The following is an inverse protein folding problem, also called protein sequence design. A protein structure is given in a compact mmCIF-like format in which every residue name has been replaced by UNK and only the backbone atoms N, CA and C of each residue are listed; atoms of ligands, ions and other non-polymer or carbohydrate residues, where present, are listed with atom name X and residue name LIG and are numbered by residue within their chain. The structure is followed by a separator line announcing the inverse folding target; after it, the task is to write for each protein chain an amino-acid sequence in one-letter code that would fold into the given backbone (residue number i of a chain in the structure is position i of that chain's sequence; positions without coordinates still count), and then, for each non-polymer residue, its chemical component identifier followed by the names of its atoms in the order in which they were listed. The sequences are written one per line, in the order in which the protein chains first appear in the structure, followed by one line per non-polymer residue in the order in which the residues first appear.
data_IF_035089408084
#
_entry.id   IF_035089408084
#
_cell.length_a   1.000
_cell.length_b   1.000
_cell.length_c   1.000
_cell.angle_alpha   90.00
_cell.angle_beta   90.00
_cell.angle_gamma   90.00
#
_symmetry.space_group_name_H-M   'P 1'
#
loop_
_entity.id
_entity.type
_entity.pdbx_description
1 polymer ?
#
# COMPACT_ATOMS: atom_id res chain seq x y z
N UNK A 1 -2.72 14.63 13.80
CA UNK A 1 -3.73 13.99 13.69
C UNK A 1 -4.32 13.04 12.09
N UNK A 2 -4.10 11.77 12.18
CA UNK A 2 -5.08 11.30 11.13
C UNK A 2 -6.18 11.82 11.01
N UNK A 3 -6.70 12.55 9.59
CA UNK A 3 -8.19 12.94 9.85
C UNK A 3 -9.13 12.08 9.13
N UNK A 4 -10.10 12.98 9.31
CA UNK A 4 -11.28 12.30 8.78
C UNK A 4 -11.92 12.33 6.93
N UNK A 5 -10.69 12.42 6.43
CA UNK A 5 -10.79 12.62 5.04
C UNK A 5 -10.14 10.94 4.68
N UNK A 6 -9.88 10.27 5.17
CA UNK A 6 -9.27 8.87 4.95
C UNK A 6 -9.75 8.16 5.82
N UNK A 7 -11.08 7.29 5.68
CA UNK A 7 -11.62 6.19 5.82
C UNK A 7 -11.05 5.11 5.27
N UNK A 8 -10.24 3.68 6.33
CA UNK A 8 -10.14 2.25 5.73
C UNK A 8 -10.90 2.48 4.36
N UNK A 9 -10.35 2.23 2.98
CA UNK A 9 -10.99 2.03 2.16
C UNK A 9 -11.46 3.53 1.47
N UNK A 10 -11.07 4.76 1.67
CA UNK A 10 -11.94 5.47 1.11
C UNK A 10 -10.39 6.14 0.70
N UNK A 11 -10.29 6.14 -0.62
CA UNK A 11 -9.29 6.64 -1.72
C UNK A 11 -8.82 8.17 -1.22
N UNK A 12 -7.28 8.09 -1.32
CA UNK A 12 -6.80 9.38 -0.75
C UNK A 12 -6.67 10.04 -2.01
N UNK A 13 -7.53 11.25 -2.43
CA UNK A 13 -7.48 12.29 -3.29
C UNK A 13 -5.89 12.40 -4.24
N UNK A 14 -5.17 12.16 -3.51
CA UNK A 14 -3.67 12.17 -4.04
C UNK A 14 -3.22 10.64 -4.37
N UNK A 15 -3.47 9.68 -3.88
CA UNK A 15 -3.13 8.61 -4.27
C UNK A 15 -4.27 7.55 -4.48
N UNK A 16 -4.62 7.37 -5.17
CA UNK A 16 -6.17 6.80 -5.60
C UNK A 16 -6.03 4.96 -4.94
N UNK A 17 -6.82 4.45 -4.21
CA UNK A 17 -6.83 3.27 -3.86
C UNK A 17 -5.86 3.33 -2.27
N UNK A 18 -5.36 4.45 -1.49
CA UNK A 18 -4.20 4.18 -0.71
C UNK A 18 -5.44 3.63 0.81
N UNK A 19 -4.75 2.84 1.33
CA UNK A 19 -5.48 2.82 2.62
C UNK A 19 -5.65 4.20 3.48
N UNK A 20 -5.22 4.89 3.23
CA UNK A 20 -5.49 6.22 4.17
C UNK A 20 -4.48 7.80 3.86
N UNK A 21 -4.38 9.01 4.16
CA UNK A 21 -3.88 9.51 4.37
C UNK A 21 -3.92 10.11 5.73
N UNK A 22 -3.06 11.49 5.82
CA UNK A 22 -3.03 12.33 7.40
C UNK A 22 -3.78 13.79 6.58
N UNK A 23 -4.09 14.58 7.39
CA UNK A 23 -5.04 15.69 6.91
C UNK A 23 -3.93 16.48 6.08
N UNK A 24 -3.51 16.85 5.48
CA UNK A 24 -3.17 18.29 4.99
C UNK A 24 -3.72 19.12 5.14
N UNK A 25 -5.14 19.28 4.71
CA UNK A 25 -5.92 20.39 4.61
C UNK A 25 -5.42 21.44 6.14
N UNK A 26 -6.08 20.92 7.16
CA UNK A 26 -5.94 20.90 8.83
C UNK A 26 -4.70 21.45 8.43
N UNK A 27 -3.52 21.01 8.46
CA UNK A 27 -2.16 21.49 9.00
C UNK A 27 -1.00 22.02 7.48
N UNK A 28 -2.04 22.12 6.70
CA UNK A 28 -1.19 23.33 5.12
C UNK A 28 -0.26 23.92 5.68
N UNK A 29 -1.03 24.70 6.39
CA UNK A 29 -0.49 26.19 6.98
C UNK A 29 0.58 25.84 7.64
N UNK A 30 0.68 25.15 8.60
CA UNK A 30 2.30 24.98 9.53
C UNK A 30 3.34 24.14 8.35
N UNK A 31 3.33 23.83 7.41
CA UNK A 31 3.93 23.44 6.43
C UNK A 31 4.55 21.24 6.22
N UNK A 32 3.68 20.90 7.43
CA UNK A 32 3.69 19.36 8.06
C UNK A 32 3.46 18.70 6.25
N UNK A 33 4.08 18.03 5.51
CA UNK A 33 3.57 17.39 4.59
C UNK A 33 2.85 16.12 5.01
N UNK A 34 1.85 16.07 3.96
CA UNK A 34 0.50 14.90 3.54
C UNK A 34 1.52 13.68 3.86
N UNK A 35 1.18 12.87 5.00
CA UNK A 35 1.49 10.95 4.77
C UNK A 35 0.72 9.94 4.13
N UNK A 36 0.75 9.26 3.26
CA UNK A 36 -0.08 8.82 2.80
C UNK A 36 0.47 7.53 2.46
N UNK A 37 -0.40 6.41 3.11
CA UNK A 37 -0.28 5.20 4.01
C UNK A 37 -1.11 4.14 2.56
N UNK A 38 -0.18 3.39 2.07
CA UNK A 38 -0.66 2.09 1.35
C UNK A 38 -0.38 0.71 2.06
N UNK A 39 -1.66 -0.12 2.00
CA UNK A 39 -1.40 -0.88 2.58
C UNK A 39 -0.61 -2.33 1.56
N UNK A 40 -0.35 -3.79 1.70
CA UNK A 40 -0.25 -4.89 0.87
C UNK A 40 1.14 -5.25 0.98
N UNK A 41 1.16 -6.26 2.15
CA UNK A 41 2.75 -7.23 2.48
C UNK A 41 3.19 -7.75 1.30
N UNK A 42 2.51 -8.10 0.43
CA UNK A 42 2.99 -9.20 -1.22
C UNK A 42 3.36 -7.45 -2.15
N UNK A 43 3.01 -6.45 -2.57
CA UNK A 43 3.31 -5.92 -3.06
C UNK A 43 2.38 -4.39 -2.71
N UNK A 44 2.46 -3.79 -3.07
CA UNK A 44 2.10 -2.17 -2.75
C UNK A 44 0.20 -2.28 -3.21
N UNK A 45 -0.70 -2.57 -2.52
CA UNK A 45 -2.32 -2.45 -3.22
C UNK A 45 -2.97 -0.77 -3.22
N UNK A 46 -2.58 -0.57 -4.12
CA UNK A 46 -3.24 1.03 -5.03
C UNK A 46 -4.66 0.29 -5.59
N UNK A 47 -5.33 1.11 -6.14
CA UNK A 47 -6.17 1.23 -7.43
C UNK A 47 -5.43 0.82 -8.58
N UNK A 48 -6.04 -0.47 -9.63
CA UNK A 48 -5.11 -0.21 -10.54
C UNK A 48 -5.80 0.81 -12.04
N UNK A 49 -6.80 1.11 -12.10
CA UNK A 49 -7.30 2.03 -12.53
C UNK A 49 -8.18 3.52 -12.08
N UNK A 50 -7.94 4.58 -12.36
CA UNK A 50 -8.68 5.49 -11.94
C UNK A 50 -8.98 6.44 -13.12
N UNK A 51 -10.23 7.30 -12.73
CA UNK A 51 -10.13 8.87 -14.15
C UNK A 51 -10.34 10.12 -13.22
N UNK A 52 -9.53 10.50 -14.05
CA UNK A 52 -9.91 12.23 -13.66
C UNK A 52 -10.42 13.15 -14.77
N UNK A 53 -10.61 14.20 -14.34
CA UNK A 53 -11.41 15.54 -15.32
C UNK A 53 -9.89 15.87 -16.42
N UNK A 54 -10.82 17.34 -17.03
CA UNK A 54 -9.51 17.44 -17.72
C UNK A 54 -8.80 18.69 -16.71
N UNK A 55 -8.99 19.02 -15.24
CA UNK A 55 -8.60 19.77 -14.89
C UNK A 55 -7.41 18.71 -13.20
N UNK A 56 -7.10 17.44 -14.16
CA UNK A 56 -6.45 16.37 -13.16
C UNK A 56 -7.14 15.86 -11.99
N UNK A 57 -8.06 16.50 -11.14
CA UNK A 57 -9.09 15.76 -10.27
C UNK A 57 -9.70 14.47 -10.26
N UNK A 58 -9.47 13.79 -9.40
CA UNK A 58 -9.90 12.33 -9.55
C UNK A 58 -11.40 12.78 -9.83
N UNK A 59 -11.96 11.93 -10.15
CA UNK A 59 -13.72 11.18 -10.56
C UNK A 59 -13.76 10.07 -9.74
N UNK A 60 -14.15 10.65 -8.61
CA UNK A 60 -14.80 9.68 -7.25
C UNK A 60 -15.79 8.40 -8.27
N UNK A 61 -15.45 7.53 -7.59
CA UNK A 61 -15.97 6.11 -8.07
C UNK A 61 -15.46 5.47 -9.35
N UNK A 62 -14.46 6.03 -9.90
CA UNK A 62 -14.00 5.26 -11.02
C UNK A 62 -12.42 4.78 -10.95
N UNK A 63 -12.21 4.62 -9.30
CA UNK A 63 -11.43 3.59 -9.22
C UNK A 63 -11.88 2.29 -8.82
N UNK A 64 -11.03 1.15 -9.33
CA UNK A 64 -11.26 -0.06 -8.66
C UNK A 64 -10.91 -0.61 -7.48
N UNK A 65 -11.69 -1.31 -6.51
CA UNK A 65 -11.71 -1.36 -5.21
C UNK A 65 -10.29 -2.33 -4.82
N UNK A 66 -9.39 -1.66 -4.54
CA UNK A 66 -8.11 -2.42 -4.14
C UNK A 66 -8.08 -3.25 -2.44
N UNK A 67 -9.62 -3.67 -2.77
CA UNK A 67 -9.57 -3.99 -1.40
C UNK A 67 -10.63 -5.38 -2.16
N UNK A 68 -9.98 -6.61 -2.62
CA UNK A 68 -10.77 -7.34 -3.31
C UNK A 68 -11.86 -8.39 -2.42
N UNK A 69 -12.13 -8.21 -1.65
CA UNK A 69 -13.00 -8.72 -0.83
C UNK A 69 -14.29 -7.79 -0.58
N UNK A 70 -13.91 -6.48 0.02
CA UNK A 70 -14.87 -5.32 -0.18
C UNK A 70 -15.43 -5.21 -1.34
N UNK A 71 -14.99 -5.60 -2.29
CA UNK A 71 -15.41 -5.21 -4.56
C UNK A 71 -16.64 -6.32 -3.89
N UNK A 72 -16.63 -7.82 -3.62
CA UNK A 72 -17.46 -8.77 -3.63
C UNK A 72 -18.59 -8.21 -2.53
N UNK A 73 -18.63 -7.71 -1.75
CA UNK A 73 -19.80 -7.07 -0.54
C UNK A 73 -20.48 -5.91 -1.36
N UNK A 74 -19.82 -4.87 -2.06
CA UNK A 74 -19.90 -3.56 -2.83
C UNK A 74 -20.92 -3.71 -3.83
N UNK A 75 -21.02 -4.75 -4.12
CA UNK A 75 -22.00 -5.48 -5.56
C UNK A 75 -21.28 -4.74 -6.76
N UNK A 76 -21.66 -5.19 -7.65
CA UNK A 76 -20.79 -4.67 -9.00
C UNK A 76 -21.64 -3.10 -9.02
N UNK A 77 -20.52 -2.02 -9.14
CA UNK A 77 -20.82 -0.82 -8.81
C UNK A 77 -21.26 -0.48 -10.70
N UNK A 78 -22.39 0.40 -10.97
CA UNK A 78 -22.36 0.62 -12.23
C UNK A 78 -21.59 1.64 -12.85
N UNK A 79 -21.29 1.44 -14.16
CA UNK A 79 -20.26 1.51 -14.91
C UNK A 79 -20.34 3.25 -15.25
N UNK A 80 -20.14 4.01 -14.09
CA UNK A 80 -20.70 5.78 -14.51
C UNK A 80 -19.92 5.54 -15.70
N UNK A 81 -21.11 6.63 -16.17
CA UNK A 81 -20.46 7.63 -17.70
C UNK A 81 -19.46 7.87 -17.62
N UNK A 82 -18.26 8.27 -17.76
CA UNK A 82 -17.30 9.50 -17.73
C UNK A 82 -17.85 10.62 -18.05
N UNK A 83 -17.60 11.80 -17.89
CA UNK A 83 -17.65 13.47 -18.11
C UNK A 83 -16.84 13.28 -19.49
N UNK A 84 -16.96 14.23 -20.31
CA UNK A 84 -15.95 14.58 -21.57
C UNK A 84 -15.13 15.14 -21.39
N UNK A 85 -14.28 14.63 -21.88
CA UNK A 85 -12.67 15.11 -21.49
C UNK A 85 -12.02 14.07 -20.11
N UNK A 86 -12.77 13.24 -19.67
CA UNK A 86 -11.55 12.71 -18.52
C UNK A 86 -10.70 11.89 -19.59
N UNK A 87 -9.96 11.42 -18.47
CA UNK A 87 -8.71 10.59 -18.88
C UNK A 87 -8.81 9.08 -17.67
N UNK A 88 -8.74 8.34 -18.24
CA UNK A 88 -8.63 7.16 -17.33
C UNK A 88 -7.22 7.25 -17.30
N UNK A 89 -6.33 7.18 -16.16
CA UNK A 89 -4.83 6.29 -15.69
C UNK A 89 -4.78 4.68 -15.56
N UNK A 90 -3.48 4.60 -15.34
CA UNK A 90 -3.29 3.53 -14.59
C UNK A 90 -2.42 3.32 -14.01
N UNK A 91 -1.97 2.51 -12.67
CA UNK A 91 -1.24 2.30 -12.29
C UNK A 91 -1.18 0.94 -11.56
N UNK A 92 0.71 0.28 -12.07
CA UNK A 92 0.28 -1.15 -11.41
C UNK A 92 1.60 -1.05 -10.57
N UNK A 93 1.27 -2.32 -9.84
CA UNK A 93 2.21 -2.32 -8.72
C UNK A 93 2.93 -3.85 -8.81
N UNK A 94 4.06 -3.92 -8.59
CA UNK A 94 4.02 -5.21 -8.58
C UNK A 94 4.19 -6.38 -7.63
N UNK A 95 3.75 -7.48 -7.71
CA UNK A 95 3.06 -8.14 -6.49
C UNK A 95 4.34 -8.82 -6.16
N UNK A 96 5.01 -9.23 -5.06
CA UNK A 96 6.35 -9.63 -4.43
C UNK A 96 6.15 -11.12 -3.85
N UNK A 97 6.52 -11.81 -3.49
CA UNK A 97 6.40 -13.11 -2.80
C UNK A 97 5.78 -12.98 -1.86
N UNK A 98 5.24 -13.65 -1.10
CA UNK A 98 4.28 -13.47 0.16
C UNK A 98 5.79 -13.72 1.59
N UNK A 99 5.80 -13.41 3.13
CA UNK A 99 6.60 -13.00 3.40
C UNK A 99 7.10 -14.71 4.14
N UNK A 100 6.31 -15.22 4.34
CA UNK A 100 6.52 -17.18 4.39
C UNK A 100 7.72 -17.07 2.89
N UNK A 101 7.47 -17.01 2.03
CA UNK A 101 8.72 -17.75 0.90
C UNK A 101 9.49 -16.98 0.64
N UNK A 102 9.36 -15.64 0.90
CA UNK A 102 10.94 -14.89 1.24
C UNK A 102 11.51 -15.50 2.76
N UNK A 103 11.10 -15.66 3.31
CA UNK A 103 11.75 -16.17 4.38
C UNK A 103 12.50 -17.87 4.61
N UNK A 104 11.83 -18.87 3.50
CA UNK A 104 12.50 -19.58 2.70
C UNK A 104 13.48 -19.57 2.10
N UNK A 105 13.67 -18.69 1.66
CA UNK A 105 15.33 -18.12 1.29
C UNK A 105 16.34 -18.26 1.37
N UNK A 106 16.40 -18.09 3.24
CA UNK A 106 17.22 -17.46 3.93
C UNK A 106 18.29 -16.85 3.52
N UNK A 107 17.60 -15.70 2.75
CA UNK A 107 18.51 -15.02 2.44
C UNK A 107 18.18 -13.56 2.22
N UNK A 108 18.69 -12.81 3.26
CA UNK A 108 18.45 -11.38 3.70
C UNK A 108 18.29 -9.99 2.78
N UNK A 109 19.53 -10.79 1.71
CA UNK A 109 19.67 -9.81 0.53
C UNK A 109 18.55 -9.48 -0.22
N UNK A 110 18.02 -10.93 -0.19
CA UNK A 110 17.06 -11.01 -1.92
C UNK A 110 15.58 -10.84 -1.15
N UNK A 111 15.61 -10.51 0.30
CA UNK A 111 14.62 -10.03 1.21
C UNK A 111 14.16 -8.52 0.73
N UNK A 112 15.91 -7.73 1.28
CA UNK A 112 16.32 -6.60 1.00
C UNK A 112 15.63 -6.17 -0.43
N UNK A 113 16.16 -6.98 -1.27
CA UNK A 113 15.72 -6.56 -2.72
C UNK A 113 14.47 -6.31 -3.33
N UNK A 114 13.58 -7.31 -2.63
CA UNK A 114 12.00 -6.94 -2.77
C UNK A 114 11.04 -5.68 -1.79
N UNK A 115 12.02 -5.72 -0.72
CA UNK A 115 11.74 -4.05 -0.05
C UNK A 115 12.26 -2.88 -0.98
N UNK A 116 13.05 -3.27 -1.79
CA UNK A 116 13.62 -2.56 -2.45
C UNK A 116 13.05 -1.91 -3.90
N UNK A 117 12.47 -2.74 -4.11
CA UNK A 117 11.24 -2.84 -5.89
C UNK A 117 10.10 -2.28 -5.12
N UNK A 118 9.50 -2.38 -3.93
CA UNK A 118 8.61 -1.92 -3.34
C UNK A 118 8.65 -0.40 -2.86
N UNK A 119 9.87 0.17 -2.46
CA UNK A 119 10.45 1.48 -2.03
C UNK A 119 10.58 2.07 -2.95
N UNK A 120 10.91 2.02 -4.44
CA UNK A 120 10.83 2.51 -5.57
C UNK A 120 9.79 2.91 -6.20
N UNK A 121 8.64 1.95 -5.92
CA UNK A 121 7.02 1.80 -6.68
C UNK A 121 6.49 3.04 -5.77
N UNK A 122 6.83 3.02 -4.13
CA UNK A 122 6.49 3.92 -3.21
C UNK A 122 6.80 5.16 -3.65
N UNK A 123 7.97 5.65 -3.77
CA UNK A 123 8.49 6.81 -4.39
C UNK A 123 8.05 7.22 -5.46
N UNK A 124 7.99 6.58 -6.67
CA UNK A 124 7.30 6.88 -7.98
C UNK A 124 5.53 7.39 -7.83
N UNK A 125 5.24 6.65 -7.07
CA UNK A 125 3.75 6.55 -6.42
C UNK A 125 2.80 7.78 -5.48
N UNK A 126 4.33 8.50 -5.11
CA UNK A 126 4.04 9.30 -3.49
C UNK A 126 3.40 8.82 -2.51
N UNK A 127 3.83 7.56 -2.46
CA UNK A 127 3.33 6.26 -1.28
C UNK A 127 4.46 6.37 -0.06
N UNK A 128 4.30 7.39 1.06
CA UNK A 128 5.21 7.66 2.16
C UNK A 128 5.31 6.59 3.22
N UNK A 129 4.20 5.84 3.76
CA UNK A 129 4.15 4.68 4.34
C UNK A 129 3.71 3.48 3.91
N UNK A 130 4.39 2.10 3.92
CA UNK A 130 3.57 1.23 3.63
C UNK A 130 3.20 0.48 4.80
N UNK A 131 2.76 0.15 4.81
CA UNK A 131 1.50 -0.93 6.14
C UNK A 131 2.14 -2.10 6.15
N UNK A 132 3.41 -2.76 6.21
CA UNK A 132 4.00 -3.86 5.89
C UNK A 132 5.70 -3.00 6.47
N UNK A 133 6.41 -4.54 6.79
CA UNK A 133 6.28 -6.14 6.48
C UNK A 133 5.11 -6.33 7.50
N UNK A 134 4.86 -7.55 7.25
CA UNK A 134 4.31 -8.19 8.81
C UNK A 134 5.47 -9.21 9.27
N UNK A 135 5.53 -8.58 10.49
CA UNK A 135 6.06 -9.53 11.27
C UNK A 135 5.42 -10.00 12.57
N UNK A 136 4.55 -10.78 12.72
CA UNK A 136 4.01 -11.18 13.28
C UNK A 136 4.53 -12.69 13.35
N UNK A 137 4.85 -13.36 14.96
CA UNK A 137 5.10 -15.07 14.81
C UNK A 137 4.09 -15.79 14.65
N UNK A 138 4.56 -16.72 13.37
CA UNK A 138 3.17 -17.83 13.50
C UNK A 138 2.96 -18.90 14.95
N UNK A 139 2.06 -18.36 15.45
CA UNK A 139 1.76 -19.00 16.54
C UNK A 139 0.68 -20.50 16.41
N UNK A 140 -0.42 -19.75 15.74
CA UNK A 140 -1.74 -20.86 15.60
C UNK A 140 -1.82 -21.30 13.91
N UNK A 141 -1.76 -22.09 14.06
CA UNK A 141 -1.96 -22.57 12.56
C UNK A 141 -3.03 -22.18 11.63
N UNK A 142 -4.10 -21.85 13.05
CA UNK A 142 -5.44 -21.70 12.17
C UNK A 142 -5.69 -19.99 12.21
N UNK A 143 -3.96 -19.24 12.29
CA UNK A 143 -4.40 -18.02 11.71
C UNK A 143 -4.47 -17.25 10.36
N UNK A 144 -5.59 -16.78 9.66
CA UNK A 144 -5.39 -16.98 8.43
C UNK A 144 -4.63 -15.86 8.08
N UNK A 145 -4.05 -14.73 8.52
CA UNK A 145 -2.98 -14.09 8.16
C UNK A 145 -1.64 -14.98 7.94
N UNK A 146 -1.16 -16.07 8.21
CA UNK A 146 0.19 -16.74 8.47
C UNK A 146 1.28 -16.80 7.65
N UNK A 147 0.12 -16.76 6.09
CA UNK A 147 0.60 -16.32 4.97
C UNK A 147 1.40 -15.43 4.57
N UNK A 148 1.47 -14.00 5.60
CA UNK A 148 2.03 -12.78 4.90
C UNK A 148 3.02 -12.60 6.19
N UNK A 149 3.22 -13.46 7.14
CA UNK A 149 4.28 -13.49 8.09
C UNK A 149 5.62 -14.20 7.76
N UNK A 150 6.47 -14.03 8.11
CA UNK A 150 7.88 -14.73 7.83
C UNK A 150 7.93 -15.91 8.66
N UNK A 151 7.79 -16.04 9.95
CA UNK A 151 8.21 -17.21 10.47
C UNK A 151 7.70 -17.31 12.26
N UNK A 152 7.24 -18.84 12.60
CA UNK A 152 7.44 -18.92 14.24
C UNK A 152 8.53 -18.39 14.79
N UNK A 153 10.20 -18.36 14.97
CA UNK A 153 10.85 -18.07 15.03
C UNK A 153 11.00 -16.37 15.38
N UNK A 154 11.15 -16.03 16.36
CA UNK A 154 10.93 -14.38 16.62
C UNK A 154 12.60 -13.75 15.90
N UNK A 155 13.56 -14.54 15.54
CA UNK A 155 15.13 -13.82 15.65
C UNK A 155 14.98 -14.04 13.78
N UNK A 156 14.35 -15.29 13.37
CA UNK A 156 13.85 -15.31 11.63
C UNK A 156 12.96 -14.27 10.85
N UNK A 157 11.83 -13.81 12.01
CA UNK A 157 11.36 -12.89 11.64
C UNK A 157 11.62 -11.30 11.77
N UNK A 158 12.20 -11.21 12.81
CA UNK A 158 13.35 -10.01 12.93
C UNK A 158 14.08 -9.61 12.04
N UNK A 159 14.86 -10.50 11.62
CA UNK A 159 16.08 -10.43 10.78
C UNK A 159 15.14 -10.47 9.61
N UNK A 160 14.28 -11.11 9.04
CA UNK A 160 13.73 -10.73 7.72
C UNK A 160 12.94 -9.24 7.21
N UNK A 161 12.06 -9.14 8.57
CA UNK A 161 11.24 -7.67 8.48
C UNK A 161 12.96 -6.70 8.31
N UNK A 162 13.80 -6.86 9.33
CA UNK A 162 14.59 -5.58 9.11
C UNK A 162 15.57 -5.80 7.97
N UNK A 163 15.38 -6.52 7.01
CA UNK A 163 16.14 -6.89 5.61
C UNK A 163 15.18 -5.65 5.05
N UNK A 164 14.17 -6.34 4.65
CA UNK A 164 12.61 -5.59 3.66
C UNK A 164 12.48 -4.43 4.17
N UNK A 165 12.59 -3.79 5.22
CA UNK A 165 12.18 -2.17 6.03
C UNK A 165 13.40 -1.50 5.55
N UNK A 166 14.98 -2.24 5.59
CA UNK A 166 15.96 -1.80 4.81
C UNK A 166 16.01 -1.48 3.04
N UNK A 167 15.57 -2.27 2.72
CA UNK A 167 15.55 -1.98 1.40
C UNK A 167 14.80 -1.23 0.99
N UNK A 168 13.18 -1.32 1.46
CA UNK A 168 12.14 0.06 1.23
C UNK A 168 13.00 1.43 1.60
N UNK A 169 13.86 1.77 2.47
CA UNK A 169 14.38 2.96 3.24
C UNK A 169 15.27 3.26 2.56
N UNK A 170 15.83 2.43 1.70
CA UNK A 170 17.19 3.13 0.93
C UNK A 170 16.31 4.45 -0.27
N UNK A 171 14.77 4.23 0.06
CA UNK A 171 14.05 5.60 -1.03
C UNK A 171 14.06 6.84 -0.36
N UNK A 172 13.92 7.65 -0.78
CA UNK A 172 13.67 8.75 -0.35
C UNK A 172 12.54 9.48 0.26
N UNK A 173 11.97 9.42 1.38
CA UNK A 173 10.85 9.96 2.12
C UNK A 173 9.71 8.74 2.31
N UNK A 174 10.59 7.34 2.29
CA UNK A 174 9.64 6.72 2.55
C UNK A 174 9.74 5.73 3.91
N UNK A 175 8.87 5.00 3.98
CA UNK A 175 8.73 4.35 5.20
C UNK A 175 7.90 3.14 5.44
N UNK A 176 7.90 2.05 5.90
CA UNK A 176 7.38 1.13 6.67
C UNK A 176 6.80 1.05 8.16
N UNK A 177 5.75 1.04 8.39
CA UNK A 177 4.96 0.63 9.80
C UNK A 177 4.60 -0.74 9.88
N UNK A 178 5.10 -1.44 10.70
CA UNK A 178 4.99 -2.91 11.44
C UNK A 178 4.15 -2.86 12.39
#
# INVERSE_FOLDING_TARGET
GMGADSVVGAASAACPGAAGDTTSRMIADRNIRNMILADGPAGLRLSRHFAADKDGNLIPGTEDASLGEMSLLAGKGEKKELPEGAVTYYQYCTAIPIATLLAQTWDVDVIAQAGDIVGEEMEELGVTLWLAPGMNIHRNPLCGRNFEYYSEDPLVAGMCAAADTRGVQKHAGVGTTI
#
